data_IF_524212289847
#
_entry.id   IF_524212289847
#
_cell.length_a   1.000
_cell.length_b   1.000
_cell.length_c   1.000
_cell.angle_alpha   90.00
_cell.angle_beta   90.00
_cell.angle_gamma   90.00
#
_symmetry.space_group_name_H-M   'P 1'
#
loop_
_entity.id
_entity.type
_entity.pdbx_description
1 polymer ?
#
# COMPACT_ATOMS: atom_id res chain seq x y z
N UNK A 1 -11.72 24.05 -5.83
CA UNK A 1 -12.63 23.28 -5.79
C UNK A 1 -12.16 22.01 -5.21
N UNK A 2 -11.53 22.02 -6.80
CA UNK A 2 -11.01 20.50 -6.34
C UNK A 2 -9.68 20.25 -5.32
N UNK A 3 -9.06 21.25 -5.12
CA UNK A 3 -7.86 21.40 -4.23
C UNK A 3 -8.56 21.33 -2.92
N UNK A 4 -10.04 21.16 -2.44
CA UNK A 4 -10.29 21.12 -1.33
C UNK A 4 -10.02 19.20 -0.65
N UNK A 5 -9.99 18.75 -2.06
CA UNK A 5 -9.77 17.24 -1.48
C UNK A 5 -8.76 16.78 -1.75
N UNK A 6 -6.98 17.85 -1.80
CA UNK A 6 -6.15 17.42 -1.85
C UNK A 6 -5.46 17.56 -1.04
N UNK A 7 -4.68 16.43 -0.69
CA UNK A 7 -3.65 16.31 0.35
C UNK A 7 -2.01 16.15 0.21
N UNK A 8 -1.23 16.33 0.80
CA UNK A 8 0.38 16.57 0.15
C UNK A 8 0.69 15.21 1.02
N UNK A 9 2.01 14.88 0.61
CA UNK A 9 2.59 13.50 1.67
C UNK A 9 3.39 14.10 2.55
N UNK A 10 3.40 15.34 2.91
CA UNK A 10 3.40 16.07 4.52
C UNK A 10 2.06 15.95 5.14
N UNK A 11 1.12 15.97 4.89
CA UNK A 11 0.06 15.86 5.19
C UNK A 11 -0.20 14.72 6.36
N UNK A 12 -0.49 13.50 5.31
CA UNK A 12 -0.46 12.40 5.53
C UNK A 12 0.82 11.42 6.54
N UNK A 13 2.46 12.28 6.32
CA UNK A 13 3.13 12.16 7.12
C UNK A 13 3.11 12.54 8.16
N UNK A 14 2.16 12.97 8.87
CA UNK A 14 2.49 14.08 10.31
C UNK A 14 2.47 13.10 11.32
N UNK A 15 3.05 13.53 12.72
CA UNK A 15 3.60 12.62 13.58
C UNK A 15 1.90 12.08 13.96
N UNK A 16 0.65 12.71 14.14
CA UNK A 16 -0.13 12.16 14.44
C UNK A 16 -1.07 11.29 13.55
N UNK A 17 -0.81 11.42 11.87
CA UNK A 17 -1.81 10.84 11.53
C UNK A 17 -0.63 9.04 11.10
N UNK A 18 0.18 9.34 11.39
CA UNK A 18 1.52 7.93 11.32
C UNK A 18 0.85 6.74 12.53
N UNK A 19 0.45 8.08 13.79
CA UNK A 19 0.13 6.95 15.07
C UNK A 19 -0.98 6.41 14.55
N UNK A 20 -1.90 7.32 13.81
CA UNK A 20 -3.26 6.44 13.59
C UNK A 20 -3.23 5.57 12.41
N UNK A 21 -2.28 5.57 11.59
CA UNK A 21 -1.99 4.55 10.44
C UNK A 21 -1.59 3.37 10.96
N UNK A 22 -0.51 3.32 12.00
CA UNK A 22 0.04 2.23 12.83
C UNK A 22 -1.15 1.52 13.21
N UNK A 23 -2.06 2.23 13.84
CA UNK A 23 -3.03 1.47 14.81
C UNK A 23 -4.22 1.01 13.81
N UNK A 24 -4.14 1.07 12.42
CA UNK A 24 -5.38 0.61 11.99
C UNK A 24 -5.19 -0.95 11.58
N UNK A 25 -6.54 -1.45 11.42
CA UNK A 25 -6.19 -2.82 11.07
C UNK A 25 -6.45 -3.15 9.65
N UNK A 26 -5.95 -2.19 8.94
CA UNK A 26 -5.91 -2.71 7.86
C UNK A 26 -4.68 -2.27 7.20
N UNK A 27 -4.17 -2.09 6.01
CA UNK A 27 -2.64 -2.55 5.45
C UNK A 27 -2.92 -0.78 5.27
N UNK A 28 -1.44 0.07 5.56
CA UNK A 28 -1.22 1.71 5.28
C UNK A 28 0.10 1.80 4.75
N UNK A 29 0.18 1.67 3.69
CA UNK A 29 1.48 2.23 2.55
C UNK A 29 1.32 3.46 2.08
N UNK A 30 2.55 4.04 2.43
CA UNK A 30 2.93 5.45 1.53
C UNK A 30 3.97 5.51 0.39
N UNK A 31 3.86 5.95 -0.16
CA UNK A 31 5.12 6.05 -1.10
C UNK A 31 5.23 7.73 -1.34
N UNK A 32 6.59 8.24 -2.02
CA UNK A 32 6.91 10.00 -2.37
C UNK A 32 6.45 9.60 -3.56
N UNK A 33 6.87 10.85 -4.18
CA UNK A 33 6.81 10.85 -5.74
C UNK A 33 7.83 10.05 -6.21
N UNK A 34 8.71 9.65 -6.11
CA UNK A 34 9.99 8.65 -6.64
C UNK A 34 9.04 7.26 -6.60
N UNK A 35 8.35 7.23 -5.78
CA UNK A 35 7.86 5.66 -5.62
C UNK A 35 8.45 4.94 -4.00
N UNK A 36 8.90 5.42 -3.53
CA UNK A 36 10.15 5.09 -2.68
C UNK A 36 9.48 5.09 -1.16
N UNK A 37 9.36 3.98 -0.88
CA UNK A 37 8.35 3.61 0.32
C UNK A 37 8.91 4.63 1.43
N UNK A 38 7.98 5.24 2.08
CA UNK A 38 8.29 6.21 3.29
C UNK A 38 7.64 5.87 4.84
N UNK A 39 6.65 4.98 4.20
CA UNK A 39 5.48 4.14 5.47
C UNK A 39 4.97 3.36 5.31
N UNK A 40 4.92 2.30 5.97
CA UNK A 40 4.43 1.23 6.17
C UNK A 40 3.73 0.45 7.60
N UNK A 41 2.79 0.46 7.83
CA UNK A 41 2.13 0.01 8.64
C UNK A 41 2.60 -1.62 9.61
N UNK A 42 2.29 -2.02 10.76
CA UNK A 42 2.76 -3.15 10.85
C UNK A 42 1.83 -4.06 10.54
N UNK A 43 0.53 -4.17 10.12
CA UNK A 43 0.01 -5.32 9.76
C UNK A 43 0.32 -5.49 8.13
N UNK A 44 0.69 -4.59 7.61
CA UNK A 44 1.30 -4.58 6.14
C UNK A 44 2.28 -5.54 6.00
N UNK A 45 3.23 -5.04 7.04
CA UNK A 45 4.99 -5.69 6.55
C UNK A 45 4.46 -6.91 7.21
N UNK A 46 3.83 -7.32 8.20
CA UNK A 46 3.56 -8.87 8.39
C UNK A 46 2.70 -9.72 7.43
N UNK A 47 1.56 -9.35 6.80
CA UNK A 47 1.03 -9.65 6.28
C UNK A 47 1.80 -10.35 4.82
N UNK A 48 2.79 -9.15 4.34
CA UNK A 48 3.61 -9.47 3.21
C UNK A 48 4.84 -10.32 3.67
N UNK A 49 5.13 -10.48 4.89
CA UNK A 49 6.13 -11.15 5.59
C UNK A 49 7.40 -10.23 5.37
N UNK A 50 7.49 -8.79 5.52
CA UNK A 50 8.70 -8.37 5.67
C UNK A 50 9.05 -7.74 7.00
N UNK A 51 8.52 -8.53 7.89
CA UNK A 51 8.80 -7.77 9.55
C UNK A 51 9.97 -7.89 9.60
N UNK A 52 11.23 -8.71 9.04
CA UNK A 52 12.22 -8.76 9.33
C UNK A 52 13.26 -8.01 8.44
N UNK A 53 12.04 -7.35 6.88
CA UNK A 53 12.32 -6.50 5.83
C UNK A 53 12.86 -5.16 6.12
N UNK A 54 13.83 -4.26 5.53
CA UNK A 54 13.96 -2.99 5.71
C UNK A 54 13.00 -2.33 4.70
N UNK A 55 11.86 -2.03 4.59
CA UNK A 55 10.97 -1.70 3.48
C UNK A 55 11.04 -0.16 3.23
N UNK A 56 11.20 1.20 4.55
CA UNK A 56 11.24 2.44 4.20
C UNK A 56 12.60 2.39 3.66
N UNK A 57 12.48 3.33 2.16
CA UNK A 57 13.52 3.57 1.64
C UNK A 57 13.70 3.08 0.68
N UNK A 58 13.34 1.90 0.15
CA UNK A 58 12.61 1.04 -1.15
C UNK A 58 12.16 1.42 -1.98
N UNK A 59 12.27 1.28 -3.52
CA UNK A 59 11.54 1.68 -4.51
C UNK A 59 10.63 1.05 -4.66
N UNK A 60 9.20 0.64 -4.32
CA UNK A 60 7.91 0.03 -4.53
C UNK A 60 8.24 -1.13 -5.21
N UNK A 61 8.90 -1.06 -6.28
CA UNK A 61 8.87 -2.06 -7.56
C UNK A 61 10.24 -3.25 -6.59
N UNK A 62 10.85 -2.70 -5.36
CA UNK A 62 11.51 -3.61 -4.84
C UNK A 62 11.02 -4.33 -4.33
N UNK A 63 9.22 -4.16 -3.58
CA UNK A 63 8.85 -4.48 -2.21
C UNK A 63 8.15 -5.85 -3.24
N UNK A 64 7.27 -5.22 -4.60
CA UNK A 64 6.16 -5.89 -5.17
C UNK A 64 6.13 -6.17 -6.76
N UNK A 65 5.97 -7.57 -7.24
CA UNK A 65 6.01 -7.99 -8.60
C UNK A 65 4.87 -6.92 -9.42
N UNK A 66 4.90 -6.59 -10.47
CA UNK A 66 3.05 -7.08 -10.91
C UNK A 66 3.17 -7.97 -11.74
N UNK A 67 1.93 -8.50 -11.06
CA UNK A 67 1.32 -9.37 -11.31
C UNK A 67 0.30 -9.88 -12.61
N UNK A 68 0.70 -10.09 -13.65
CA UNK A 68 -0.47 -9.82 -14.97
C UNK A 68 -0.53 -8.60 -15.42
N UNK A 69 -0.02 -7.36 -14.67
CA UNK A 69 0.00 -6.04 -15.34
C UNK A 69 1.37 -5.65 -15.93
N UNK A 70 0.73 -4.00 -16.31
CA UNK A 70 2.78 -3.58 -17.08
C UNK A 70 3.03 -3.36 -15.91
N UNK A 71 2.51 -2.51 -14.79
CA UNK A 71 3.32 -2.76 -13.24
C UNK A 71 2.40 -2.52 -12.11
N UNK A 72 2.73 -1.89 -11.33
CA UNK A 72 2.06 -2.32 -9.83
C UNK A 72 1.17 -1.29 -9.74
N UNK A 73 0.05 -1.31 -9.11
CA UNK A 73 -1.30 -0.44 -9.27
C UNK A 73 -0.31 1.35 -8.32
N UNK A 74 0.39 0.69 -7.46
CA UNK A 74 0.95 2.27 -6.83
C UNK A 74 1.65 3.03 -7.64
N UNK A 75 2.50 2.68 -9.32
CA UNK A 75 2.93 2.95 -10.10
C UNK A 75 2.07 3.70 -10.91
N UNK A 76 1.17 2.65 -11.11
CA UNK A 76 -0.38 3.66 -12.15
C UNK A 76 -0.57 4.78 -11.69
N UNK A 77 -0.81 4.65 -10.04
CA UNK A 77 -1.57 5.36 -9.92
C UNK A 77 -0.55 7.24 -10.05
N UNK A 78 0.59 6.62 -9.24
CA UNK A 78 1.18 7.97 -9.37
C UNK A 78 1.83 8.71 -10.95
N UNK A 79 1.61 7.50 -11.91
CA UNK A 79 1.61 7.69 -13.28
C UNK A 79 0.52 9.06 -13.81
N UNK A 80 -0.28 8.42 -13.44
CA UNK A 80 -2.32 8.91 -13.76
C UNK A 80 -2.36 10.27 -12.90
N UNK A 81 -1.94 10.00 -11.47
CA UNK A 81 -2.38 11.49 -10.94
C UNK A 81 -3.63 10.84 -10.21
N UNK A 82 -4.42 9.74 -10.65
CA UNK A 82 -6.11 9.65 -10.63
C UNK A 82 -5.94 8.19 -9.30
N UNK A 83 -7.08 8.49 -8.58
CA UNK A 83 -7.39 7.44 -7.56
C UNK A 83 -7.50 6.23 -8.15
N UNK A 84 -7.10 5.14 -7.75
CA UNK A 84 -7.69 3.94 -8.34
C UNK A 84 -8.62 3.29 -7.08
N UNK A 85 -9.65 3.46 -6.71
CA UNK A 85 -10.76 3.05 -5.69
C UNK A 85 -11.11 1.24 -5.79
N UNK A 86 -10.90 0.77 -4.66
CA UNK A 86 -11.74 -0.21 -4.69
C UNK A 86 -10.94 -1.52 -5.69
N UNK A 87 -10.17 -1.61 -5.71
CA UNK A 87 -9.23 -2.28 -6.76
C UNK A 87 -9.04 -3.48 -5.91
N UNK A 88 -9.86 -4.46 -7.16
CA UNK A 88 -9.42 -6.32 -6.44
C UNK A 88 -8.69 -6.68 -7.52
N UNK A 89 -7.68 -7.42 -6.51
CA UNK A 89 -6.69 -7.97 -7.18
C UNK A 89 -6.18 -8.56 -6.48
N UNK A 90 -4.88 -9.54 -7.23
CA UNK A 90 -4.36 -10.32 -6.60
C UNK A 90 -2.34 -9.83 -6.56
N UNK A 91 -2.01 -9.63 -5.99
CA UNK A 91 -0.11 -9.01 -5.96
C UNK A 91 0.15 -10.13 -5.47
N UNK A 92 1.79 -9.59 -6.13
CA UNK A 92 2.62 -10.58 -5.79
C UNK A 92 3.64 -9.77 -4.79
N UNK A 93 3.99 -10.14 -4.35
CA UNK A 93 5.59 -9.53 -2.81
C UNK A 93 6.99 -10.40 -3.79
N UNK A 94 8.19 -9.34 -3.50
CA UNK A 94 9.22 -10.11 -3.95
C UNK A 94 9.87 -11.54 -3.50
N UNK A 95 9.27 -11.78 -2.03
CA UNK A 95 9.26 -12.82 -1.90
C UNK A 95 8.34 -14.26 -2.23
N UNK A 96 7.31 -13.70 -3.66
CA UNK A 96 6.86 -14.73 -4.27
C UNK A 96 5.66 -15.29 -3.51
N UNK A 97 5.27 -14.32 -2.45
CA UNK A 97 3.85 -14.09 -1.76
C UNK A 97 3.04 -13.89 -2.35
N UNK A 98 1.40 -14.34 -2.75
CA UNK A 98 0.81 -14.26 -3.64
C UNK A 98 -0.92 -13.33 -2.59
N UNK A 99 -1.62 -12.44 -3.00
CA UNK A 99 -2.43 -12.24 -1.81
C UNK A 99 -3.34 -12.06 -2.53
N UNK A 100 -5.06 -11.94 -2.34
CA UNK A 100 -5.84 -11.56 -2.58
C UNK A 100 -6.47 -10.50 -2.11
N UNK A 101 -6.66 -8.93 -2.41
CA UNK A 101 -6.55 -8.12 -1.84
C UNK A 101 -7.80 -6.99 -2.35
N UNK A 102 -8.16 -5.74 -1.65
CA UNK A 102 -9.14 -5.07 -2.10
C UNK A 102 -8.25 -4.01 -1.53
N UNK A 103 -8.04 -2.62 -2.24
CA UNK A 103 -6.68 -1.47 -1.98
C UNK A 103 -7.66 -0.20 -2.67
N UNK A 104 -7.50 0.76 -2.02
CA UNK A 104 -7.28 2.14 -2.80
C UNK A 104 -6.08 2.52 -2.79
N UNK A 105 -6.04 3.38 -3.88
CA UNK A 105 -4.38 3.94 -4.33
C UNK A 105 -5.66 5.30 -4.67
N UNK A 106 -4.56 6.25 -3.17
CA UNK A 106 -4.74 7.46 -3.46
C UNK A 106 -4.01 8.59 -3.58
N UNK A 107 -4.06 9.18 -4.79
CA UNK A 107 -2.49 10.35 -5.45
C UNK A 107 -2.61 11.17 -4.45
N UNK A 108 -1.33 11.85 -3.80
CA UNK A 108 -0.86 12.78 -3.21
C UNK A 108 -0.34 14.13 -4.08
N UNK A 109 -1.17 14.91 -3.55
CA UNK A 109 -0.43 16.52 -4.60
C UNK A 109 0.01 17.64 -3.57
N UNK A 110 0.45 18.25 -3.86
CA UNK A 110 1.70 19.19 -3.42
C UNK A 110 1.47 20.32 -4.56
N UNK A 111 0.77 21.49 -4.63
CA UNK A 111 0.84 22.55 -5.25
C UNK A 111 0.62 22.02 -6.70
N UNK A 112 -0.83 21.28 -6.89
CA UNK A 112 -0.64 20.42 -7.69
C UNK A 112 0.22 19.86 -8.63
N UNK A 113 1.35 19.20 -8.23
CA UNK A 113 2.62 18.35 -8.77
C UNK A 113 2.10 17.23 -8.01
N UNK A 114 2.33 15.90 -8.33
CA UNK A 114 2.12 14.58 -7.81
C UNK A 114 3.17 14.34 -6.86
N UNK A 115 2.70 14.02 -5.31
CA UNK A 115 3.89 13.91 -4.60
C UNK A 115 3.55 12.73 -4.07
N UNK A 116 3.06 11.78 -4.31
CA UNK A 116 3.18 10.32 -3.36
C UNK A 116 1.73 9.44 -4.09
N UNK A 117 1.70 8.52 -3.24
CA UNK A 117 0.63 7.48 -3.01
C UNK A 117 0.25 7.13 -1.78
N UNK A 118 -0.92 7.28 -1.20
CA UNK A 118 -1.29 6.85 -0.26
C UNK A 118 -2.04 4.89 -0.34
N UNK A 119 -1.86 3.99 0.39
CA UNK A 119 -2.64 3.07 0.11
C UNK A 119 -3.44 2.53 1.37
N UNK A 120 -4.19 2.19 1.02
CA UNK A 120 -5.40 1.61 2.17
C UNK A 120 -5.64 -0.12 1.46
N UNK A 121 -5.26 -1.01 2.24
CA UNK A 121 -5.71 -2.53 1.90
C UNK A 121 -6.34 -3.53 2.76
N UNK A 122 -6.97 -4.00 2.23
CA UNK A 122 -7.89 -5.30 2.78
C UNK A 122 -7.68 -6.56 1.91
N UNK A 123 -7.53 -7.68 3.06
CA UNK A 123 -7.30 -9.10 1.85
C UNK A 123 -8.14 -9.78 2.21
N UNK A 124 -8.77 -10.40 1.07
CA UNK A 124 -10.02 -11.15 1.10
C UNK A 124 -9.69 -12.57 1.93
N UNK A 125 -8.47 -13.03 2.17
CA UNK A 125 -8.32 -14.02 3.00
C UNK A 125 -8.52 -13.77 4.15
N UNK A 126 -9.37 -14.54 4.87
CA UNK A 126 -9.30 -13.63 6.46
C UNK A 126 -8.69 -14.69 7.01
N UNK A 127 -8.00 -16.01 6.28
CA UNK A 127 -6.97 -16.71 7.58
C UNK A 127 -5.52 -16.11 7.26
N UNK A 128 -4.98 -15.25 6.56
CA UNK A 128 -3.79 -14.65 6.49
C UNK A 128 -4.22 -13.52 7.93
N UNK A 129 -5.27 -12.79 7.99
CA UNK A 129 -5.26 -12.04 9.15
C UNK A 129 -5.84 -12.06 10.57
N UNK A 130 -5.83 -13.50 10.84
CA UNK A 130 -6.32 -14.40 12.10
C UNK A 130 -5.09 -15.23 12.18
N UNK A 131 -4.40 -15.63 11.60
CA UNK A 131 -3.24 -16.57 11.54
C UNK A 131 -3.43 -17.95 11.96
N UNK A 132 -4.62 -18.15 11.47
CA UNK A 132 -5.09 -19.66 11.21
C UNK A 132 -4.58 -20.74 9.60
N UNK A 133 -3.94 -19.79 9.07
CA UNK A 133 -3.10 -20.44 7.84
C UNK A 133 -3.55 -21.82 7.69
N UNK A 134 -3.63 -22.33 8.97
CA UNK A 134 -3.50 -23.76 8.07
C UNK A 134 -4.42 -24.05 8.13
N UNK A 135 -5.55 -23.33 7.82
CA UNK A 135 -6.38 -24.05 7.69
C UNK A 135 -6.26 -24.72 5.94
N UNK A 136 -5.64 -24.32 6.20
CA UNK A 136 -5.53 -24.51 5.79
C UNK A 136 -5.51 -25.50 4.91
N UNK A 137 -5.17 -25.45 5.82
CA UNK A 137 -5.78 -25.94 5.32
C UNK A 137 -6.16 -26.08 4.96
N UNK A 138 -6.22 -26.47 4.57
CA UNK A 138 -6.58 -25.87 4.09
C UNK A 138 -6.87 -26.23 3.70
N UNK A 139 -6.96 -26.41 4.06
CA UNK A 139 -6.81 -26.01 3.93
C UNK A 139 -6.48 -26.04 3.70
#
# INVERSE_FOLDING_TARGET
>A
MKDFFSVSLQDVMSPALLAVWERMSIGVAIVDAGGICVFMNDIQRKVDGFSQTRVVGKHITQLYLPNGMSCVPTIECLRRGEPLLRKAYWYKTVNNSLFSSVSDFIPLFKNKVRDGVLTFTIWMDSTLLTGTGTHSAGG
#
